data_IF_959598181330
#
_entry.id   IF_959598181330
#
_cell.length_a   1.000
_cell.length_b   1.000
_cell.length_c   1.000
_cell.angle_alpha   90.00
_cell.angle_beta   90.00
_cell.angle_gamma   90.00
#
_symmetry.space_group_name_H-M   'P 1'
#
loop_
_entity.id
_entity.type
_entity.pdbx_description
1 polymer ?
#
# COMPACT_ATOMS: atom_id res chain seq x y z
N UNK A 1 -1.00 21.66 -22.44
CA UNK A 1 -0.51 22.89 -22.51
C UNK A 1 0.37 23.28 -21.58
N UNK A 2 -0.11 23.39 -20.24
CA UNK A 2 0.21 23.84 -18.64
C UNK A 2 1.24 22.76 -18.41
N UNK A 3 1.70 21.83 -18.96
CA UNK A 3 2.69 20.97 -18.55
C UNK A 3 4.09 21.35 -18.68
N UNK A 4 3.80 21.70 -20.18
CA UNK A 4 4.81 22.15 -21.07
C UNK A 4 5.42 23.46 -20.65
N UNK A 5 4.64 24.16 -19.82
CA UNK A 5 5.17 25.61 -19.47
C UNK A 5 5.62 25.89 -18.53
N UNK A 6 5.21 24.86 -16.86
CA UNK A 6 5.37 24.91 -15.71
C UNK A 6 6.15 24.05 -15.38
N UNK A 7 6.39 23.13 -15.96
CA UNK A 7 7.69 21.36 -15.78
C UNK A 7 7.21 20.99 -14.72
N UNK A 8 7.67 20.38 -13.54
CA UNK A 8 7.55 19.95 -12.28
C UNK A 8 6.68 20.47 -11.75
N UNK A 9 6.67 21.90 -11.54
CA UNK A 9 5.70 22.73 -10.75
C UNK A 9 3.73 22.69 -11.38
N UNK A 10 3.94 22.18 -11.98
CA UNK A 10 2.36 21.78 -12.20
C UNK A 10 2.01 20.63 -11.22
N UNK A 11 2.91 19.33 -11.38
CA UNK A 11 2.65 18.46 -10.35
C UNK A 11 2.62 19.07 -9.21
N UNK A 12 3.61 19.60 -8.17
CA UNK A 12 3.61 20.14 -7.10
C UNK A 12 2.08 21.00 -6.66
N UNK A 13 1.72 22.34 -7.62
CA UNK A 13 0.82 22.71 -7.25
C UNK A 13 -0.57 21.87 -7.54
N UNK A 14 -0.50 20.57 -8.63
CA UNK A 14 -1.59 20.11 -8.61
C UNK A 14 -2.17 19.45 -7.63
N UNK A 15 -0.98 18.95 -6.50
CA UNK A 15 -0.50 18.08 -5.45
C UNK A 15 -1.50 18.87 -4.14
N UNK A 16 -0.82 20.01 -4.21
CA UNK A 16 -1.56 20.87 -3.12
C UNK A 16 -2.79 21.17 -3.32
N UNK A 17 -3.33 21.89 -4.63
CA UNK A 17 -4.88 21.68 -5.19
C UNK A 17 -5.51 20.90 -4.27
N UNK A 18 -5.55 19.47 -4.76
CA UNK A 18 -5.84 18.73 -4.25
C UNK A 18 -6.15 18.55 -2.94
N UNK A 19 -4.80 18.41 -2.11
CA UNK A 19 -4.94 18.49 -0.66
C UNK A 19 -5.65 19.58 0.21
N UNK A 20 -6.06 20.75 -0.58
CA UNK A 20 -6.82 21.81 -0.39
C UNK A 20 -8.00 21.49 -0.41
N UNK A 21 -8.45 21.41 -1.74
CA UNK A 21 -9.97 20.61 -2.11
C UNK A 21 -10.31 18.98 -1.02
N UNK A 22 -9.68 18.33 -0.72
CA UNK A 22 -9.53 17.47 0.46
C UNK A 22 -9.99 18.09 1.32
N UNK A 23 -8.81 18.62 2.21
CA UNK A 23 -9.56 19.42 3.28
C UNK A 23 -10.82 19.96 3.60
N UNK A 24 -10.92 21.13 2.11
CA UNK A 24 -12.13 22.08 2.42
C UNK A 24 -13.53 21.06 2.39
N UNK A 25 -13.46 19.89 1.64
CA UNK A 25 -14.57 19.22 1.89
C UNK A 25 -14.84 18.58 2.92
N UNK A 26 -13.54 17.85 3.16
CA UNK A 26 -13.90 17.18 5.05
C UNK A 26 -14.07 18.03 5.75
N UNK A 27 -13.72 19.74 5.54
CA UNK A 27 -13.87 20.52 6.72
C UNK A 27 -15.71 20.78 6.57
N UNK A 28 -16.36 20.90 5.37
CA UNK A 28 -17.88 20.81 5.29
C UNK A 28 -18.65 20.01 5.92
N UNK A 29 -18.40 19.01 5.40
CA UNK A 29 -18.80 17.86 5.97
C UNK A 29 -18.93 17.50 7.30
N UNK A 30 -17.84 17.67 8.07
CA UNK A 30 -17.54 17.56 9.79
C UNK A 30 -18.07 19.09 10.16
N UNK A 31 -18.33 19.94 9.52
CA UNK A 31 -18.64 20.91 10.52
C UNK A 31 -20.25 21.00 11.44
N UNK A 32 -20.73 20.09 10.83
CA UNK A 32 -22.00 19.90 11.82
C UNK A 32 -21.79 19.08 13.47
N UNK A 33 -20.47 18.26 13.39
CA UNK A 33 -19.79 18.03 14.48
C UNK A 33 -18.95 18.50 15.36
N UNK A 34 -18.43 19.97 14.49
CA UNK A 34 -17.76 20.40 15.09
C UNK A 34 -17.89 21.29 16.82
N UNK A 35 -17.56 20.50 17.68
CA UNK A 35 -18.06 21.23 19.45
C UNK A 35 -17.05 22.01 19.30
N UNK A 36 -16.57 22.72 19.44
CA UNK A 36 -15.65 23.60 20.16
C UNK A 36 -15.89 23.62 21.45
N UNK A 37 -14.63 23.14 22.23
CA UNK A 37 -14.37 22.57 23.59
C UNK A 37 -13.66 23.67 24.02
N UNK A 38 -13.82 24.82 24.92
CA UNK A 38 -12.96 25.72 25.17
C UNK A 38 -12.08 24.86 26.28
N UNK A 39 -11.88 23.80 26.83
CA UNK A 39 -10.98 23.07 27.53
C UNK A 39 -9.48 22.76 26.86
N UNK A 40 -8.67 22.81 27.75
CA UNK A 40 -7.53 22.08 27.15
C UNK A 40 -7.47 20.74 26.23
N UNK A 41 -7.36 20.26 24.93
CA UNK A 41 -7.28 18.92 24.37
C UNK A 41 -6.38 18.08 24.51
N UNK A 42 -5.70 18.42 25.32
CA UNK A 42 -4.85 17.01 25.91
C UNK A 42 -5.16 16.70 27.64
N UNK A 43 -5.83 17.09 28.35
CA UNK A 43 -6.78 16.88 29.32
C UNK A 43 -8.00 16.08 28.93
N UNK A 44 -8.32 15.85 27.71
CA UNK A 44 -9.57 14.58 27.90
C UNK A 44 -9.36 12.98 27.47
N UNK A 45 -10.19 12.78 28.11
CA UNK A 45 -8.87 10.81 28.68
C UNK A 45 -9.54 10.20 27.20
N UNK A 46 -9.71 10.68 25.79
CA UNK A 46 -10.25 10.47 24.57
C UNK A 46 -9.02 10.24 23.99
N UNK A 47 -8.17 11.71 24.36
CA UNK A 47 -7.19 12.07 23.36
C UNK A 47 -6.29 11.41 24.03
N UNK A 48 -5.81 11.41 25.53
CA UNK A 48 -5.23 10.61 26.04
C UNK A 48 -4.69 9.34 25.59
N UNK A 49 -6.26 8.11 25.72
CA UNK A 49 -6.49 7.31 24.92
C UNK A 49 -5.60 7.12 23.44
N UNK A 50 -6.01 7.64 22.69
CA UNK A 50 -5.69 8.03 21.41
C UNK A 50 -4.43 8.10 21.37
N UNK A 51 -3.21 9.44 22.05
CA UNK A 51 -2.14 9.56 21.91
C UNK A 51 -1.31 8.29 22.52
N UNK A 52 -2.04 7.44 23.67
CA UNK A 52 -1.34 6.19 24.17
C UNK A 52 -1.29 5.10 23.15
N UNK A 53 -2.28 4.80 22.20
CA UNK A 53 -2.27 4.31 21.08
C UNK A 53 -2.01 4.68 19.72
N UNK A 54 -1.39 5.75 19.74
CA UNK A 54 -0.43 6.12 18.45
C UNK A 54 0.95 5.84 18.52
N UNK A 55 1.54 5.81 20.16
CA UNK A 55 3.15 5.47 20.20
C UNK A 55 3.70 4.00 19.56
N UNK A 56 2.98 3.22 19.72
CA UNK A 56 3.31 1.27 19.37
C UNK A 56 2.58 1.98 17.53
N UNK A 57 2.13 2.55 17.32
CA UNK A 57 1.55 2.73 15.76
C UNK A 57 2.80 3.37 14.69
N UNK A 58 3.08 4.72 15.47
CA UNK A 58 4.33 5.31 15.28
C UNK A 58 5.60 4.61 14.74
N UNK A 59 5.80 3.53 15.56
CA UNK A 59 6.33 2.45 16.19
C UNK A 59 7.30 1.77 14.79
N UNK A 60 5.86 0.94 14.72
CA UNK A 60 5.42 -0.25 13.69
C UNK A 60 5.30 0.58 11.95
N UNK A 61 4.97 1.54 12.16
CA UNK A 61 5.47 2.59 11.04
C UNK A 61 6.81 3.24 10.37
N UNK A 62 7.23 3.45 11.55
CA UNK A 62 9.06 4.17 11.61
C UNK A 62 9.67 3.33 10.36
N UNK A 63 9.55 1.59 11.18
CA UNK A 63 10.16 0.45 10.94
C UNK A 63 9.69 0.41 9.19
N UNK A 64 9.03 0.73 9.50
CA UNK A 64 8.44 0.41 7.31
C UNK A 64 9.18 0.85 6.73
N UNK A 65 9.38 2.76 7.22
CA UNK A 65 10.09 3.80 6.30
C UNK A 65 11.31 3.30 6.25
N UNK A 66 11.87 3.24 7.80
CA UNK A 66 13.35 2.61 7.72
C UNK A 66 13.11 1.32 6.91
N UNK A 67 12.83 0.39 6.52
CA UNK A 67 13.39 -0.51 5.93
C UNK A 67 13.12 -0.22 4.39
N UNK A 68 12.37 0.50 4.01
CA UNK A 68 12.23 1.40 2.77
C UNK A 68 13.16 2.08 2.33
N UNK A 69 13.84 2.89 2.98
CA UNK A 69 15.06 3.62 3.07
C UNK A 69 16.17 2.88 2.93
N UNK A 70 16.05 1.96 3.51
CA UNK A 70 17.59 0.74 3.15
C UNK A 70 17.35 0.08 2.23
N UNK A 71 16.06 -0.29 1.68
CA UNK A 71 16.55 -0.93 0.38
C UNK A 71 16.67 0.36 -0.41
N UNK A 72 16.16 0.65 -0.58
CA UNK A 72 16.82 2.39 -1.79
C UNK A 72 18.52 2.44 -2.18
N UNK A 73 18.50 2.31 -0.47
CA UNK A 73 20.02 3.33 -0.49
C UNK A 73 20.57 1.80 -0.91
N UNK A 74 20.48 0.26 -0.59
CA UNK A 74 20.97 -0.85 -1.11
C UNK A 74 21.33 -1.03 -2.78
N UNK A 75 19.98 -0.29 -3.25
CA UNK A 75 19.87 -0.12 -4.85
C UNK A 75 20.32 1.21 -5.36
N UNK A 76 20.64 1.93 -4.86
CA UNK A 76 21.23 3.04 -5.60
C UNK A 76 22.86 2.73 -5.58
N UNK A 77 23.70 1.73 -4.59
CA UNK A 77 24.99 1.52 -5.11
C UNK A 77 25.02 0.63 -6.58
N UNK A 78 23.94 -0.21 -6.97
CA UNK A 78 23.81 -0.35 -7.92
C UNK A 78 23.86 0.30 -9.36
N UNK A 79 23.61 -0.17 -10.80
CA UNK A 79 23.36 0.18 -11.96
C UNK A 79 22.42 1.18 -11.85
N UNK A 80 23.22 2.26 -13.12
CA UNK A 80 22.03 3.72 -13.13
C UNK A 80 21.02 3.24 -13.44
N UNK A 81 19.72 3.57 -12.89
CA UNK A 81 18.76 3.04 -13.38
C UNK A 81 18.00 2.33 -12.15
N UNK A 82 18.33 1.43 -11.68
CA UNK A 82 18.04 0.16 -10.51
C UNK A 82 17.21 0.75 -10.06
N UNK A 83 17.53 1.98 -9.31
CA UNK A 83 16.07 2.52 -8.59
C UNK A 83 15.05 2.98 -8.68
N UNK A 84 15.31 3.14 -10.00
CA UNK A 84 13.79 3.55 -10.97
C UNK A 84 13.34 2.29 -11.49
N UNK A 85 14.07 1.69 -12.03
CA UNK A 85 13.61 0.04 -11.82
C UNK A 85 12.78 -0.70 -11.32
N UNK A 86 13.01 -0.42 -9.43
CA UNK A 86 12.78 -1.28 -8.79
C UNK A 86 11.40 -0.49 -8.13
N UNK A 87 11.18 0.93 -8.51
CA UNK A 87 9.80 1.30 -8.59
C UNK A 87 8.77 1.39 -9.12
N UNK A 88 9.13 1.08 -10.69
CA UNK A 88 8.48 0.57 -11.63
C UNK A 88 7.94 -1.11 -11.31
N UNK A 89 9.01 -1.92 -10.96
CA UNK A 89 8.27 -3.22 -10.64
C UNK A 89 7.44 -3.03 -9.00
N UNK A 90 7.68 -2.21 -8.12
CA UNK A 90 6.78 -2.08 -7.27
C UNK A 90 5.35 -1.81 -7.74
N UNK A 91 5.36 -0.78 -8.17
CA UNK A 91 3.81 -0.19 -8.99
C UNK A 91 2.84 -1.41 -9.22
N UNK A 92 3.78 -2.58 -10.03
CA UNK A 92 3.07 -3.67 -10.53
C UNK A 92 2.81 -4.81 -9.79
N UNK A 93 3.76 -4.77 -8.47
CA UNK A 93 3.45 -5.61 -7.58
C UNK A 93 2.03 -5.54 -6.60
N UNK A 94 2.13 -3.69 -6.56
CA UNK A 94 1.44 -3.04 -5.18
C UNK A 94 0.01 -3.04 -5.94
N UNK A 95 -0.06 -3.35 -7.35
CA UNK A 95 -1.71 -3.58 -7.88
C UNK A 95 -2.09 -4.82 -7.73
N UNK A 96 -1.16 -6.03 -7.58
CA UNK A 96 -1.79 -7.56 -7.08
C UNK A 96 -1.98 -7.07 -5.60
N UNK A 97 -0.75 -6.39 -4.75
CA UNK A 97 -0.92 -6.15 -3.18
C UNK A 97 -2.31 -6.20 -2.98
N UNK A 98 -3.10 -4.94 -3.90
CA UNK A 98 -4.05 -4.12 -3.50
C UNK A 98 -5.39 -4.92 -3.25
N UNK A 99 -5.15 -6.24 -4.12
CA UNK A 99 -6.70 -7.00 -3.89
C UNK A 99 -6.39 -8.10 -2.97
N UNK A 100 -5.24 -8.23 -2.50
CA UNK A 100 -5.22 -9.17 -1.35
C UNK A 100 -5.49 -8.26 0.30
N UNK A 101 -5.20 -6.74 0.25
CA UNK A 101 -5.71 -6.21 1.27
C UNK A 101 -6.82 -5.72 1.17
N UNK A 102 -7.28 -5.65 0.49
CA UNK A 102 -8.69 -5.43 -0.30
C UNK A 102 -9.93 -6.38 0.54
N UNK A 103 -9.37 -7.51 -0.06
CA UNK A 103 -10.26 -8.88 0.39
C UNK A 103 -10.24 -9.49 2.47
N UNK A 104 -9.10 -8.73 2.60
CA UNK A 104 -8.13 -8.64 4.16
C UNK A 104 -9.25 -7.90 4.89
N UNK A 105 -9.37 -6.78 4.03
CA UNK A 105 -10.17 -6.01 5.11
C UNK A 105 -11.65 -6.11 5.05
N UNK A 106 -12.26 -6.48 3.52
CA UNK A 106 -13.85 -7.39 3.92
C UNK A 106 -13.90 -8.32 4.71
N UNK A 107 -12.65 -9.19 4.95
CA UNK A 107 -12.94 -10.55 5.76
C UNK A 107 -12.74 -10.27 7.45
N UNK A 108 -12.13 -8.86 7.88
CA UNK A 108 -11.73 -8.57 9.22
C UNK A 108 -13.34 -7.67 9.40
N UNK A 109 -14.32 -7.19 8.69
CA UNK A 109 -15.99 -6.57 8.65
C UNK A 109 -16.15 -7.69 9.29
N UNK A 110 -16.32 -8.44 8.63
CA UNK A 110 -16.98 -10.55 8.36
C UNK A 110 -16.99 -10.74 9.93
N UNK A 111 -15.24 -10.65 10.16
CA UNK A 111 -14.67 -11.76 11.99
C UNK A 111 -15.04 -10.72 12.59
N UNK A 112 -15.13 -9.44 12.82
CA UNK A 112 -15.56 -8.62 14.12
C UNK A 112 -16.81 -8.71 14.24
N UNK A 113 -17.55 -8.93 13.11
CA UNK A 113 -19.59 -9.30 13.49
C UNK A 113 -19.54 -10.40 13.66
N UNK A 114 -18.52 -11.28 13.64
CA UNK A 114 -19.29 -12.60 14.39
C UNK A 114 -18.27 -12.95 15.47
N UNK A 115 -16.88 -12.34 15.99
CA UNK A 115 -17.03 -12.13 17.41
C UNK A 115 -17.58 -11.34 18.22
N UNK A 116 -18.23 -10.34 17.84
CA UNK A 116 -19.19 -9.47 18.52
C UNK A 116 -20.75 -10.20 18.96
N UNK A 117 -21.22 -11.13 18.12
CA UNK A 117 -22.29 -12.11 18.48
C UNK A 117 -21.82 -13.54 19.51
N UNK A 118 -20.21 -13.29 19.60
CA UNK A 118 -20.15 -14.65 20.51
C UNK A 118 -19.85 -15.57 19.52
N UNK A 119 -19.48 -15.78 18.02
CA UNK A 119 -19.32 -16.77 17.24
C UNK A 119 -18.04 -17.02 16.93
N UNK A 120 -17.30 -17.29 17.82
CA UNK A 120 -15.57 -17.35 17.67
C UNK A 120 -15.17 -18.44 16.96
N UNK A 121 -15.77 -19.79 16.95
CA UNK A 121 -15.22 -21.00 15.89
C UNK A 121 -15.85 -19.99 14.83
N UNK A 122 -16.74 -19.53 14.48
CA UNK A 122 -17.37 -19.50 12.65
C UNK A 122 -16.10 -18.40 12.66
N UNK A 123 -15.81 -17.30 13.61
CA UNK A 123 -15.04 -16.43 13.19
C UNK A 123 -13.36 -17.22 12.62
N UNK A 124 -12.94 -18.18 13.32
CA UNK A 124 -12.04 -18.74 13.05
C UNK A 124 -11.95 -19.67 11.93
N UNK A 125 -12.80 -20.46 11.71
CA UNK A 125 -13.00 -21.31 10.40
C UNK A 125 -13.50 -20.30 9.06
N UNK A 126 -13.92 -18.80 9.35
CA UNK A 126 -14.19 -17.94 8.01
C UNK A 126 -12.53 -17.41 7.97
N UNK A 127 -11.55 -16.82 8.88
CA UNK A 127 -10.45 -16.45 8.66
C UNK A 127 -9.26 -18.07 7.55
N UNK A 128 -9.44 -18.96 8.32
CA UNK A 128 -9.23 -20.07 7.76
C UNK A 128 -9.72 -20.43 5.95
N UNK A 129 -10.68 -20.55 5.89
CA UNK A 129 -11.06 -20.47 4.72
C UNK A 129 -10.99 -19.64 3.72
N UNK A 130 -11.03 -18.86 4.25
CA UNK A 130 -10.27 -17.12 3.43
C UNK A 130 -8.87 -17.08 3.17
N UNK A 131 -8.44 -17.39 3.74
CA UNK A 131 -6.59 -17.64 3.89
C UNK A 131 -6.28 -18.72 2.96
N UNK A 132 -7.18 -20.09 2.74
CA UNK A 132 -6.42 -20.87 2.20
C UNK A 132 -7.45 -20.62 0.40
N UNK A 133 -8.48 -19.98 0.33
CA UNK A 133 -9.18 -19.90 -0.73
C UNK A 133 -8.14 -18.52 -1.63
N UNK A 134 -8.01 -17.50 -0.74
CA UNK A 134 -6.46 -16.63 -1.34
C UNK A 134 -5.28 -16.92 -1.93
N UNK A 135 -5.11 -17.96 -0.84
CA UNK A 135 -3.78 -18.34 -1.60
C UNK A 135 -4.28 -19.58 -2.97
N UNK A 136 -5.15 -20.35 -2.89
CA UNK A 136 -5.24 -20.87 -4.39
C UNK A 136 -5.24 -19.68 -5.56
N UNK A 137 -5.59 -18.98 -5.29
CA UNK A 137 -5.95 -17.95 -6.03
C UNK A 137 -4.21 -17.10 -6.60
N UNK A 138 -3.99 -16.87 -5.20
CA UNK A 138 -2.76 -15.93 -5.29
C UNK A 138 -1.34 -16.71 -5.71
N UNK A 139 -1.49 -18.18 -5.09
CA UNK A 139 -0.40 -19.82 -5.73
C UNK A 139 0.01 -18.98 -7.41
N UNK A 140 -1.13 -19.07 -8.26
CA UNK A 140 -1.03 -19.30 -9.47
C UNK A 140 -0.59 -17.45 -10.20
N UNK A 141 -1.47 -16.68 -9.94
CA UNK A 141 -0.75 -15.12 -9.88
C UNK A 141 0.56 -14.97 -9.90
N UNK A 142 1.21 -15.38 -8.36
CA UNK A 142 2.49 -15.50 -8.18
C UNK A 142 3.78 -16.88 -9.17
N UNK A 143 2.82 -17.51 -9.32
CA UNK A 143 3.80 -18.39 -10.61
C UNK A 143 4.16 -17.90 -11.64
N UNK A 144 2.68 -17.08 -12.19
CA UNK A 144 2.36 -16.27 -13.58
C UNK A 144 3.31 -15.28 -13.51
N UNK A 145 3.55 -14.42 -12.69
CA UNK A 145 4.28 -13.31 -13.03
C UNK A 145 5.81 -13.73 -12.27
N UNK A 146 5.78 -14.50 -11.66
CA UNK A 146 7.57 -15.00 -12.24
C UNK A 146 8.15 -15.81 -12.96
N UNK A 147 7.19 -16.39 -13.92
CA UNK A 147 7.76 -16.77 -14.88
C UNK A 147 7.52 -15.66 -16.56
N UNK A 148 6.27 -14.75 -16.54
CA UNK A 148 5.91 -13.84 -17.76
C UNK A 148 6.89 -12.52 -17.40
N UNK A 149 7.49 -12.33 -15.85
CA UNK A 149 8.22 -11.14 -15.71
C UNK A 149 8.67 -10.32 -16.88
N UNK A 150 9.18 -10.63 -17.60
CA UNK A 150 9.91 -10.09 -18.55
C UNK A 150 8.68 -9.70 -19.47
N UNK A 151 7.60 -10.24 -19.81
CA UNK A 151 6.61 -10.16 -20.68
C UNK A 151 5.51 -8.80 -20.31
N UNK A 152 5.67 -9.05 -19.31
CA UNK A 152 4.64 -8.34 -17.95
C UNK A 152 5.23 -6.83 -18.40
N UNK A 153 6.18 -7.01 -17.96
CA UNK A 153 7.55 -5.40 -17.59
C UNK A 153 7.41 -5.32 -19.62
N UNK A 154 7.52 -5.66 -20.02
CA UNK A 154 7.94 -5.20 -21.54
C UNK A 154 6.29 -4.84 -22.46
N UNK A 155 5.10 -5.38 -21.79
CA UNK A 155 3.74 -4.94 -22.64
C UNK A 155 3.46 -3.91 -21.60
N UNK A 156 3.87 -3.44 -20.20
CA UNK A 156 3.26 -1.95 -19.94
C UNK A 156 4.28 -1.16 -19.87
N UNK A 157 5.67 -1.19 -19.94
CA UNK A 157 7.25 -0.04 -19.77
C UNK A 157 7.78 -0.30 -21.61
N UNK A 158 7.63 -1.22 -22.09
CA UNK A 158 8.52 -0.92 -23.13
C UNK A 158 8.24 0.04 -24.29
N UNK A 159 8.77 1.64 -24.06
CA UNK A 159 8.45 2.30 -24.88
C UNK A 159 9.26 3.49 -24.35
N UNK A 160 9.57 4.33 -25.69
CA UNK A 160 10.02 5.72 -25.20
C UNK A 160 11.83 5.54 -24.94
N UNK A 161 12.18 5.79 -23.64
CA UNK A 161 13.42 5.55 -23.46
C UNK A 161 13.85 4.25 -22.07
N UNK A 162 12.89 3.64 -22.50
CA UNK A 162 12.74 2.19 -21.10
C UNK A 162 13.43 0.87 -22.27
N UNK A 163 14.62 0.96 -22.29
CA UNK A 163 15.56 0.00 -22.97
C UNK A 163 15.28 -1.78 -22.56
N UNK A 164 16.14 -2.28 -23.06
CA UNK A 164 15.82 -4.05 -23.23
C UNK A 164 16.45 -4.26 -21.72
N UNK A 165 17.63 -3.63 -21.47
CA UNK A 165 18.49 -3.82 -20.16
C UNK A 165 17.39 -3.38 -19.22
N UNK A 166 16.71 -1.76 -18.96
CA UNK A 166 15.45 -1.52 -17.89
C UNK A 166 14.48 -2.65 -17.87
N UNK A 167 14.00 -3.28 -19.04
CA UNK A 167 13.70 -3.99 -18.81
C UNK A 167 13.59 -5.78 -17.73
N UNK A 168 15.04 -5.68 -18.22
CA UNK A 168 15.88 -7.07 -17.53
C UNK A 168 15.95 -6.70 -15.57
N UNK A 169 15.76 -5.61 -15.38
CA UNK A 169 16.31 -5.10 -14.50
C UNK A 169 14.66 -5.25 -13.41
N UNK A 170 14.07 -4.75 -14.32
CA UNK A 170 12.52 -4.47 -13.82
C UNK A 170 11.65 -5.57 -13.03
N UNK A 171 11.81 -7.13 -14.40
CA UNK A 171 11.00 -7.86 -14.77
C UNK A 171 12.29 -8.68 -13.40
N UNK A 172 13.13 -8.40 -12.89
CA UNK A 172 14.17 -9.60 -11.72
C UNK A 172 13.34 -9.18 -10.37
N UNK A 173 13.58 -7.59 -10.26
CA UNK A 173 12.84 -6.73 -9.43
C UNK A 173 11.41 -7.72 -9.29
N UNK A 174 11.01 -7.92 -10.11
CA UNK A 174 8.99 -8.14 -10.03
C UNK A 174 9.36 -9.73 -9.75
N UNK A 175 10.09 -9.87 -10.04
CA UNK A 175 10.20 -12.12 -9.53
C UNK A 175 10.19 -11.53 -8.23
N UNK A 176 11.36 -10.71 -7.54
CA UNK A 176 11.44 -10.73 -5.84
C UNK A 176 10.05 -10.70 -5.66
N UNK A 177 9.58 -9.42 -5.85
CA UNK A 177 7.93 -8.87 -5.02
C UNK A 177 7.04 -10.15 -5.51
N UNK A 178 7.00 -10.59 -6.56
CA UNK A 178 6.02 -11.66 -6.89
C UNK A 178 6.10 -13.16 -5.17
N UNK A 179 7.31 -13.23 -4.99
CA UNK A 179 7.76 -14.40 -3.94
C UNK A 179 6.64 -14.33 -3.01
N UNK A 180 6.47 -12.56 -2.49
CA UNK A 180 5.97 -12.03 -1.20
C UNK A 180 3.90 -12.57 -1.52
N UNK A 181 3.68 -12.65 -2.36
CA UNK A 181 2.51 -12.42 -2.63
C UNK A 181 1.35 -13.50 -1.83
N UNK A 182 1.96 -15.00 -1.51
CA UNK A 182 1.10 -15.96 -0.54
C UNK A 182 1.63 -15.73 0.57
N UNK A 183 2.74 -15.13 1.70
CA UNK A 183 3.17 -14.68 2.17
C UNK A 183 2.44 -13.50 2.89
N UNK A 184 1.94 -12.55 1.89
CA UNK A 184 1.33 -11.46 2.12
C UNK A 184 -0.26 -12.03 2.44
N UNK A 185 -0.84 -12.81 1.85
CA UNK A 185 -2.14 -13.26 2.18
C UNK A 185 -2.51 -13.84 3.89
N UNK A 186 -1.50 -14.55 3.83
CA UNK A 186 -1.00 -15.03 5.50
C UNK A 186 -0.90 -13.88 6.30
N UNK A 187 -0.75 -13.08 5.79
CA UNK A 187 -0.34 -11.64 6.50
C UNK A 187 -1.39 -10.98 7.30
N UNK A 188 -2.13 -10.35 6.41
CA UNK A 188 -2.93 -9.73 5.93
C UNK A 188 -4.84 -10.23 6.35
N UNK A 189 -4.60 -11.66 6.51
CA UNK A 189 -6.13 -12.73 6.76
C UNK A 189 -5.75 -12.99 8.51
#
# INVERSE_FOLDING_TARGET
>A
ALARTLGVQVLVLSFFAYNLWNAGYMAILSRRYWTVSRGNPFRNPAVQELLRMMGPLLLGYSLVYINQMVDKMLVSGLEAGAVTALNYAAVLSNLVCTFITTFASMLFAYVTTRIAVGDADGAAQLTERTALLLSVVFLPITILTVLLSEEIVTIVYARGAFDAESVRICAQALRGYALMFVPLVFREV
#
